data_IF_466667950542
#
_entry.id   IF_466667950542
#
_cell.length_a   1.000
_cell.length_b   1.000
_cell.length_c   1.000
_cell.angle_alpha   90.00
_cell.angle_beta   90.00
_cell.angle_gamma   90.00
#
_symmetry.space_group_name_H-M   'P 1'
#
loop_
_entity.id
_entity.type
_entity.pdbx_description
1 polymer ?
#
# COMPACT_ATOMS: atom_id res chain seq x y z
N UNK A 1 45.48 -31.19 66.51
CA UNK A 1 45.05 -31.12 64.91
C UNK A 1 43.79 -31.03 64.61
N UNK A 2 42.83 -30.29 64.66
CA UNK A 2 41.39 -30.04 64.15
C UNK A 2 41.39 -30.08 62.56
N UNK A 3 41.13 -30.69 61.56
CA UNK A 3 40.45 -30.54 60.36
C UNK A 3 39.40 -29.82 59.94
N UNK A 4 39.84 -28.63 59.84
CA UNK A 4 38.71 -27.49 59.24
C UNK A 4 38.04 -28.30 58.01
N UNK A 5 36.96 -28.92 57.90
CA UNK A 5 35.95 -29.23 57.07
C UNK A 5 35.43 -27.64 56.29
N UNK A 6 36.19 -27.43 55.25
CA UNK A 6 35.16 -26.29 54.61
C UNK A 6 34.09 -26.91 54.08
N UNK A 7 32.66 -26.04 54.45
CA UNK A 7 31.46 -26.06 54.17
C UNK A 7 31.56 -25.56 52.74
N UNK A 8 31.73 -26.24 51.41
CA UNK A 8 31.03 -25.66 50.36
C UNK A 8 29.92 -25.61 50.67
N UNK A 9 28.95 -24.27 50.71
CA UNK A 9 27.68 -24.36 50.71
C UNK A 9 27.30 -24.42 48.96
N UNK A 10 27.19 -25.37 48.46
CA UNK A 10 26.19 -25.28 47.05
C UNK A 10 25.08 -24.96 47.77
N UNK A 11 24.62 -23.71 47.01
CA UNK A 11 23.29 -23.42 47.26
C UNK A 11 22.03 -24.39 46.91
N UNK A 12 21.47 -24.38 48.11
CA UNK A 12 20.29 -25.29 47.99
C UNK A 12 19.62 -25.43 46.88
N UNK A 13 19.62 -24.43 46.59
CA UNK A 13 18.89 -24.08 45.12
C UNK A 13 19.17 -24.93 43.28
N UNK A 14 20.92 -25.67 43.32
CA UNK A 14 21.18 -26.34 42.41
C UNK A 14 20.59 -27.67 42.12
N UNK A 15 19.53 -27.88 42.56
CA UNK A 15 19.19 -29.23 43.23
C UNK A 15 17.30 -29.23 42.65
N UNK A 16 16.89 -28.01 42.41
CA UNK A 16 15.70 -27.68 42.21
C UNK A 16 15.28 -27.36 40.57
N UNK A 17 14.35 -27.68 40.39
CA UNK A 17 13.68 -26.96 39.11
C UNK A 17 13.07 -25.59 38.95
N UNK A 18 13.63 -24.46 37.76
CA UNK A 18 13.03 -23.41 38.12
C UNK A 18 11.46 -23.41 38.34
N UNK A 19 11.41 -22.14 38.90
CA UNK A 19 9.53 -21.51 39.11
C UNK A 19 9.28 -21.37 37.59
N UNK A 20 8.01 -21.39 37.36
CA UNK A 20 7.27 -20.83 36.44
C UNK A 20 7.84 -19.56 35.96
N UNK A 21 8.09 -18.86 35.05
CA UNK A 21 7.98 -17.89 34.23
C UNK A 21 7.17 -16.33 34.55
N UNK A 22 7.27 -15.13 34.70
CA UNK A 22 6.31 -13.70 34.88
C UNK A 22 6.51 -13.28 33.65
N UNK A 23 5.56 -13.13 32.78
CA UNK A 23 5.66 -12.28 31.83
C UNK A 23 5.61 -10.98 32.28
N UNK A 24 6.15 -10.23 31.24
CA UNK A 24 6.70 -8.40 31.84
C UNK A 24 5.87 -8.09 30.66
N UNK A 25 6.34 -8.54 29.46
CA UNK A 25 5.51 -7.76 28.64
C UNK A 25 5.33 -8.47 27.03
N UNK A 26 4.85 -8.60 26.21
CA UNK A 26 4.48 -9.27 25.06
C UNK A 26 3.89 -7.73 23.74
N UNK A 27 5.12 -7.12 23.38
CA UNK A 27 4.44 -6.57 22.44
C UNK A 27 5.02 -6.50 20.63
N UNK A 28 3.70 -5.74 19.63
CA UNK A 28 3.98 -6.08 18.59
C UNK A 28 4.91 -5.08 17.86
N UNK A 29 6.12 -5.32 17.03
CA UNK A 29 7.36 -4.63 16.61
C UNK A 29 7.34 -4.49 14.96
N UNK A 30 6.11 -4.09 14.55
CA UNK A 30 5.34 -4.18 13.47
C UNK A 30 6.30 -3.23 12.23
N UNK A 31 6.03 -1.88 12.82
CA UNK A 31 6.92 -0.74 12.24
C UNK A 31 8.52 -1.42 11.59
N UNK A 32 7.92 -0.69 9.64
CA UNK A 32 8.93 -0.97 8.89
C UNK A 32 8.95 -2.51 8.44
N UNK A 33 8.30 -3.38 9.43
CA UNK A 33 8.51 -5.11 8.94
C UNK A 33 7.43 -5.18 7.27
N UNK A 34 8.31 -6.06 6.62
CA UNK A 34 7.45 -6.65 5.36
C UNK A 34 6.48 -7.36 5.46
N UNK A 35 5.74 -7.85 4.53
CA UNK A 35 4.47 -8.42 5.09
C UNK A 35 4.72 -9.65 5.32
N UNK A 36 3.97 -10.34 5.85
CA UNK A 36 4.64 -12.02 6.41
C UNK A 36 5.84 -12.18 7.28
N UNK A 37 6.70 -10.56 7.34
CA UNK A 37 7.66 -10.53 8.53
C UNK A 37 7.72 -10.34 10.16
N UNK A 38 6.11 -10.26 10.16
CA UNK A 38 6.35 -9.73 11.57
C UNK A 38 6.67 -10.05 12.57
N UNK A 39 7.10 -9.24 13.60
CA UNK A 39 7.79 -9.28 15.00
C UNK A 39 6.66 -9.33 16.26
N UNK A 40 6.98 -10.16 17.18
CA UNK A 40 6.60 -10.01 18.63
C UNK A 40 7.34 -9.83 19.70
N UNK A 41 8.23 -8.60 19.99
CA UNK A 41 9.02 -8.54 21.38
C UNK A 41 8.63 -9.35 22.59
N UNK A 42 8.81 -10.23 23.14
CA UNK A 42 8.49 -10.96 24.09
C UNK A 42 9.66 -10.68 25.40
N UNK A 43 9.25 -10.55 27.11
CA UNK A 43 10.32 -10.32 28.49
C UNK A 43 9.49 -10.83 29.09
N UNK A 44 10.53 -11.70 29.56
CA UNK A 44 10.11 -12.10 31.10
C UNK A 44 10.85 -12.20 32.77
N UNK A 45 10.44 -12.54 33.49
CA UNK A 45 11.44 -12.75 34.25
C UNK A 45 11.44 -13.77 35.62
N UNK A 46 12.40 -14.52 35.86
CA UNK A 46 11.93 -15.95 37.47
C UNK A 46 11.28 -14.94 38.19
N UNK A 47 10.77 -15.66 38.93
CA UNK A 47 10.33 -15.04 40.28
C UNK A 47 11.33 -15.00 41.17
N UNK A 48 11.14 -14.10 42.06
CA UNK A 48 11.98 -13.97 43.18
C UNK A 48 12.60 -15.12 43.99
N UNK A 49 13.24 -15.89 44.63
CA UNK A 49 13.59 -17.40 45.00
C UNK A 49 13.23 -18.24 44.15
N UNK A 50 13.45 -18.37 42.75
CA UNK A 50 13.29 -19.09 41.74
C UNK A 50 15.22 -19.87 42.16
N UNK A 51 15.49 -20.92 41.53
CA UNK A 51 16.58 -21.13 41.01
C UNK A 51 16.07 -20.72 39.73
N UNK A 52 18.24 -20.84 38.67
CA UNK A 52 18.46 -20.39 37.81
C UNK A 52 18.43 -21.19 36.65
N UNK A 53 17.39 -20.48 35.87
CA UNK A 53 17.33 -21.22 34.54
C UNK A 53 18.24 -21.62 33.56
N UNK A 54 19.05 -22.55 32.85
CA UNK A 54 19.39 -22.28 31.73
C UNK A 54 19.40 -21.86 30.46
N UNK A 55 18.02 -22.75 30.22
CA UNK A 55 17.49 -22.30 28.96
C UNK A 55 16.10 -22.11 29.38
N UNK A 56 15.75 -21.72 28.20
CA UNK A 56 14.36 -20.69 28.16
C UNK A 56 13.70 -21.56 26.96
N UNK A 57 12.91 -22.18 26.71
CA UNK A 57 11.94 -23.06 25.28
C UNK A 57 10.57 -21.91 25.31
N UNK A 58 10.77 -21.59 23.77
CA UNK A 58 9.26 -20.51 23.47
C UNK A 58 8.68 -21.13 22.38
N UNK A 59 7.52 -21.37 22.44
CA UNK A 59 6.48 -22.36 21.67
C UNK A 59 5.38 -21.22 21.47
N UNK A 60 4.96 -20.46 20.18
CA UNK A 60 3.88 -19.79 19.42
C UNK A 60 2.63 -21.05 19.43
N UNK A 61 1.54 -20.26 19.61
CA UNK A 61 0.67 -20.41 18.92
C UNK A 61 -0.36 -19.46 18.21
N UNK A 62 -0.50 -19.77 16.68
CA UNK A 62 0.01 -20.79 16.22
C UNK A 62 1.15 -21.23 15.97
N UNK A 63 1.34 -22.28 15.37
CA UNK A 63 2.86 -22.83 15.19
C UNK A 63 3.69 -21.92 13.96
N UNK A 64 5.03 -21.93 14.66
CA UNK A 64 5.64 -20.82 13.05
C UNK A 64 6.84 -22.08 13.14
N UNK A 65 7.42 -21.54 11.51
CA UNK A 65 8.00 -22.32 11.13
C UNK A 65 9.72 -22.69 11.83
N UNK A 66 10.19 -23.71 12.17
CA UNK A 66 11.25 -23.70 12.67
C UNK A 66 11.54 -23.30 14.64
N UNK A 67 10.08 -23.24 14.99
CA UNK A 67 9.97 -23.37 16.50
C UNK A 67 9.49 -24.42 16.89
N UNK A 68 9.82 -25.21 18.07
CA UNK A 68 10.01 -24.60 19.21
C UNK A 68 11.41 -23.22 19.22
N UNK A 69 11.81 -22.41 19.89
CA UNK A 69 12.76 -21.43 19.80
C UNK A 69 13.46 -21.68 21.26
N UNK A 70 14.79 -21.75 21.16
CA UNK A 70 15.32 -21.58 22.79
C UNK A 70 16.31 -20.77 22.96
N UNK A 71 16.24 -19.71 23.75
CA UNK A 71 17.29 -18.69 24.76
C UNK A 71 17.82 -18.92 25.60
N UNK A 72 18.93 -18.92 26.21
CA UNK A 72 19.43 -18.09 27.78
C UNK A 72 19.33 -16.76 28.05
N UNK A 73 18.44 -15.83 27.41
CA UNK A 73 18.56 -14.52 27.98
C UNK A 73 16.63 -14.42 28.35
N UNK A 74 16.34 -13.15 28.92
CA UNK A 74 15.06 -13.16 29.70
C UNK A 74 14.09 -12.43 28.21
N UNK A 75 14.85 -12.34 27.45
CA UNK A 75 14.14 -11.82 26.12
C UNK A 75 13.82 -12.20 25.23
N UNK A 76 12.65 -12.41 23.77
CA UNK A 76 13.12 -12.79 22.60
C UNK A 76 12.56 -12.17 21.72
N UNK A 77 12.64 -12.03 20.61
CA UNK A 77 12.05 -11.40 19.42
C UNK A 77 11.46 -12.46 18.22
N UNK A 78 10.31 -12.57 18.70
CA UNK A 78 9.95 -14.00 17.93
C UNK A 78 9.79 -12.88 16.72
N UNK A 79 9.80 -13.84 15.30
CA UNK A 79 10.17 -13.02 14.05
C UNK A 79 9.41 -14.04 12.48
N UNK A 80 9.30 -13.85 11.27
CA UNK A 80 8.70 -14.33 10.68
C UNK A 80 7.22 -14.80 10.61
N UNK A 81 6.46 -13.72 11.66
CA UNK A 81 5.02 -13.67 11.62
C UNK A 81 4.55 -13.33 10.80
N UNK A 82 2.94 -14.17 10.57
CA UNK A 82 2.45 -14.22 9.13
C UNK A 82 1.48 -12.37 10.18
N UNK A 83 1.42 -12.08 9.16
CA UNK A 83 0.79 -10.48 9.58
C UNK A 83 -0.86 -10.75 9.79
N UNK A 84 -1.15 -9.92 10.67
CA UNK A 84 -2.91 -9.72 11.13
C UNK A 84 -2.94 -11.02 11.87
N UNK A 85 -2.09 -12.10 11.78
CA UNK A 85 -2.79 -13.53 12.91
C UNK A 85 -1.86 -13.12 14.19
N UNK A 86 -2.88 -13.44 15.39
CA UNK A 86 -2.51 -13.37 15.99
C UNK A 86 -2.06 -14.36 16.93
N UNK A 87 -1.00 -14.26 17.82
CA UNK A 87 -0.52 -15.37 18.71
C UNK A 87 -0.24 -15.11 20.00
N UNK A 88 -0.18 -16.23 20.64
CA UNK A 88 0.08 -16.61 22.34
C UNK A 88 1.72 -17.47 22.10
N UNK A 89 2.33 -17.17 23.12
CA UNK A 89 3.92 -17.50 23.39
C UNK A 89 3.92 -18.29 24.44
N UNK A 90 3.89 -19.59 24.68
CA UNK A 90 4.03 -20.39 25.88
C UNK A 90 5.68 -20.71 26.39
N UNK A 91 6.28 -19.83 27.11
CA UNK A 91 7.23 -20.24 27.68
C UNK A 91 7.85 -21.10 28.81
N UNK A 92 8.64 -22.01 29.13
CA UNK A 92 9.37 -23.04 29.61
C UNK A 92 10.63 -22.51 30.30
N UNK A 93 10.73 -22.71 31.38
CA UNK A 93 12.39 -22.19 32.02
C UNK A 93 12.69 -23.44 32.35
N UNK A 94 13.66 -24.10 32.22
CA UNK A 94 14.92 -25.30 32.75
C UNK A 94 15.67 -25.19 33.11
N UNK A 95 16.31 -26.04 33.99
CA UNK A 95 17.79 -26.00 34.28
C UNK A 95 18.16 -27.79 34.45
N UNK A 96 19.03 -28.06 35.06
CA UNK A 96 19.92 -29.75 35.13
C UNK A 96 18.92 -30.40 35.82
N UNK A 97 17.98 -29.62 36.63
CA UNK A 97 17.31 -30.17 37.97
C UNK A 97 16.02 -30.37 37.26
N UNK A 98 15.46 -29.62 36.12
CA UNK A 98 14.00 -30.39 35.28
C UNK A 98 14.05 -28.83 34.99
N UNK A 99 12.52 -29.12 34.29
CA UNK A 99 11.66 -27.70 33.59
C UNK A 99 10.05 -27.31 34.38
N UNK A 100 10.36 -26.28 34.78
CA UNK A 100 8.88 -25.42 35.25
C UNK A 100 7.67 -25.71 34.13
N UNK A 101 6.51 -25.68 34.85
CA UNK A 101 5.08 -25.21 34.11
C UNK A 101 5.46 -24.46 33.19
N UNK A 102 4.90 -24.49 32.14
CA UNK A 102 4.74 -23.36 30.91
C UNK A 102 4.00 -22.39 31.55
N UNK A 103 4.04 -21.06 31.14
CA UNK A 103 3.68 -19.57 31.56
C UNK A 103 3.34 -19.00 30.01
N UNK A 104 2.04 -18.30 29.76
CA UNK A 104 1.69 -18.45 28.20
C UNK A 104 1.35 -16.78 28.20
N UNK A 105 1.76 -15.45 27.49
CA UNK A 105 1.56 -14.69 27.67
C UNK A 105 0.08 -14.46 26.81
N UNK A 106 -0.75 -13.24 26.75
CA UNK A 106 -1.69 -12.79 26.67
C UNK A 106 -1.22 -12.63 25.02
N UNK A 107 -2.72 -12.97 23.89
CA UNK A 107 -2.72 -12.64 22.65
C UNK A 107 -2.67 -11.50 21.87
N UNK A 108 -0.94 -11.43 21.24
CA UNK A 108 -0.78 -10.23 20.46
C UNK A 108 -0.58 -10.31 19.24
N UNK A 109 -1.40 -8.95 18.53
CA UNK A 109 -1.59 -9.78 16.51
C UNK A 109 0.05 -8.71 16.03
N UNK A 110 0.45 -9.70 15.57
CA UNK A 110 1.57 -9.68 14.50
C UNK A 110 1.07 -8.29 13.17
N UNK A 111 1.75 -7.27 13.34
CA UNK A 111 1.53 -6.42 12.26
C UNK A 111 2.72 -5.99 11.25
N UNK A 112 2.60 -5.55 10.33
CA UNK A 112 3.35 -5.40 8.74
C UNK A 112 3.28 -4.03 8.07
N UNK A 113 3.73 -3.10 7.37
CA UNK A 113 3.21 -2.56 6.43
C UNK A 113 2.47 -3.44 5.76
N UNK A 114 1.44 -2.60 4.67
CA UNK A 114 0.66 -3.53 3.59
C UNK A 114 1.39 -4.20 2.47
N UNK A 115 0.71 -4.90 2.15
CA UNK A 115 0.77 -5.14 0.58
C UNK A 115 0.81 -3.94 -0.76
N UNK A 116 1.46 -4.10 -1.78
CA UNK A 116 0.79 -3.03 -2.57
C UNK A 116 -0.33 -2.97 -3.21
N UNK A 117 -0.71 -2.11 -3.40
CA UNK A 117 -2.05 -1.80 -4.26
C UNK A 117 -1.81 -2.85 -5.73
N UNK A 118 -3.55 -3.15 -5.72
CA UNK A 118 -3.78 -3.97 -6.83
C UNK A 118 -4.15 -2.87 -7.93
N UNK A 119 -4.16 -3.54 -9.40
CA UNK A 119 -5.09 -3.73 -10.61
C UNK A 119 -4.67 -2.16 -10.32
N UNK A 120 -3.93 -2.02 -10.56
CA UNK A 120 -3.44 -0.64 -10.49
C UNK A 120 -3.57 -0.57 -12.62
N UNK A 121 -3.54 0.95 -12.85
CA UNK A 121 -3.76 1.34 -13.85
C UNK A 121 -3.94 2.91 -14.26
N UNK A 122 -3.43 3.45 -15.61
CA UNK A 122 -3.59 4.30 -16.25
C UNK A 122 -4.03 4.77 -17.83
N UNK A 123 -5.18 5.68 -18.11
CA UNK A 123 -5.94 5.68 -19.36
C UNK A 123 -5.54 7.88 -18.93
N UNK A 124 -5.64 8.05 -19.85
CA UNK A 124 -5.73 9.68 -20.74
C UNK A 124 -7.08 9.49 -21.04
N UNK A 125 -7.78 10.68 -20.43
CA UNK A 125 -9.34 10.32 -20.11
C UNK A 125 -9.65 12.08 -20.85
N UNK A 126 -8.94 13.19 -20.95
CA UNK A 126 -9.28 14.10 -21.20
C UNK A 126 -7.74 15.12 -21.64
N UNK A 127 -8.42 16.02 -23.03
CA UNK A 127 -6.63 16.95 -22.83
C UNK A 127 -5.90 17.24 -21.66
N UNK A 128 -4.24 16.83 -21.53
CA UNK A 128 -4.05 17.19 -20.30
C UNK A 128 -4.23 16.40 -18.90
N UNK A 129 -4.94 15.38 -18.78
CA UNK A 129 -5.05 14.54 -17.40
C UNK A 129 -4.86 13.20 -17.98
N UNK A 130 -4.44 12.46 -16.86
CA UNK A 130 -4.25 11.31 -16.98
C UNK A 130 -5.43 10.80 -15.71
N UNK A 131 -6.06 9.60 -15.88
CA UNK A 131 -6.78 9.10 -14.58
C UNK A 131 -6.18 7.74 -14.27
N UNK A 132 -5.48 7.97 -12.87
CA UNK A 132 -4.51 6.70 -12.19
C UNK A 132 -6.17 5.80 -11.38
N UNK A 133 -5.85 4.62 -11.40
CA UNK A 133 -6.76 3.64 -10.97
C UNK A 133 -6.32 2.75 -10.26
N UNK A 134 -6.94 2.24 -8.79
CA UNK A 134 -6.27 1.10 -8.72
C UNK A 134 -7.16 0.42 -7.23
N UNK A 135 -7.21 -0.57 -6.56
CA UNK A 135 -7.50 -1.28 -5.67
C UNK A 135 -6.58 -1.16 -4.43
N UNK A 136 -7.43 -1.56 -3.16
CA UNK A 136 -6.74 -1.74 -1.99
C UNK A 136 -5.73 -3.04 -1.97
N UNK A 137 -4.53 -3.50 -1.33
CA UNK A 137 -4.04 -3.95 -1.24
C UNK A 137 -4.43 -5.35 -0.53
N UNK A 138 -4.34 -6.59 -1.03
CA UNK A 138 -4.97 -7.49 0.00
C UNK A 138 -4.19 -7.93 0.99
N UNK A 139 -3.83 -7.44 1.83
CA UNK A 139 -3.62 -7.67 2.94
C UNK A 139 -3.32 -5.96 3.44
N UNK A 140 -3.59 -5.66 4.24
CA UNK A 140 -3.67 -4.36 5.24
C UNK A 140 -2.37 -4.41 6.16
N UNK A 141 -2.01 -5.60 6.19
CA UNK A 141 -0.93 -6.28 7.30
C UNK A 141 -0.97 -6.32 8.75
N UNK A 142 -2.42 -6.04 9.02
CA UNK A 142 -3.23 -6.04 10.34
C UNK A 142 -3.39 -4.43 10.97
N UNK A 143 -3.07 -3.54 10.12
CA UNK A 143 -3.14 -2.12 10.30
C UNK A 143 -3.94 -1.14 9.01
N UNK A 144 -5.65 -1.13 9.41
CA UNK A 144 -5.68 -0.17 8.05
C UNK A 144 -4.52 1.05 7.66
N UNK A 145 -5.25 0.92 5.73
CA UNK A 145 -4.50 1.76 5.15
C UNK A 145 -5.06 2.66 5.21
N UNK A 146 -4.24 4.04 5.50
CA UNK A 146 -4.28 5.27 6.25
C UNK A 146 -4.52 6.65 5.02
N UNK A 147 -3.70 5.82 4.21
CA UNK A 147 -3.35 6.60 2.54
C UNK A 147 -2.59 5.96 1.71
N UNK A 148 -2.79 6.43 0.16
CA UNK A 148 -1.90 6.45 -0.57
C UNK A 148 -0.87 7.65 -1.44
N UNK A 149 0.41 7.21 -1.57
CA UNK A 149 0.95 8.29 -2.58
C UNK A 149 1.27 7.61 -4.06
N UNK A 150 0.98 8.25 -4.81
CA UNK A 150 1.21 8.52 -6.36
C UNK A 150 2.48 9.06 -6.88
N UNK A 151 3.62 8.33 -7.54
CA UNK A 151 4.57 9.15 -7.89
C UNK A 151 4.50 9.02 -9.29
N UNK A 152 4.55 9.84 -9.78
CA UNK A 152 4.98 9.82 -11.38
C UNK A 152 6.23 9.60 -11.96
N UNK A 153 6.08 8.96 -12.92
CA UNK A 153 8.13 8.46 -13.57
C UNK A 153 8.84 9.75 -14.19
N UNK A 154 8.11 10.84 -13.98
CA UNK A 154 8.62 12.17 -14.39
C UNK A 154 8.80 13.51 -13.07
N UNK A 155 8.83 13.00 -11.76
CA UNK A 155 9.28 13.24 -10.63
C UNK A 155 8.11 13.60 -9.51
N UNK A 156 6.94 14.71 -9.81
CA UNK A 156 5.68 15.06 -9.06
C UNK A 156 5.31 13.71 -8.16
N UNK A 157 5.20 14.33 -6.79
CA UNK A 157 4.21 12.96 -6.16
C UNK A 157 2.94 13.36 -5.70
N UNK A 158 2.28 13.06 -5.69
CA UNK A 158 0.70 13.43 -5.40
C UNK A 158 0.22 11.91 -3.88
N UNK A 159 0.34 13.16 -2.74
CA UNK A 159 -0.67 12.36 -1.66
C UNK A 159 -1.94 12.15 -1.61
N UNK A 160 -2.56 11.43 -1.76
CA UNK A 160 -4.11 10.72 -2.10
C UNK A 160 -4.53 9.97 -1.44
N UNK A 161 -5.81 9.82 -0.61
CA UNK A 161 -6.52 8.76 0.35
C UNK A 161 -7.50 8.09 -0.77
N UNK A 162 -7.76 8.49 -2.12
CA UNK A 162 -8.96 7.40 -2.69
C UNK A 162 -8.44 7.46 -4.32
N UNK A 163 -8.96 6.36 -4.96
CA UNK A 163 -9.11 5.90 -6.24
C UNK A 163 -10.03 6.08 -7.03
N UNK A 164 -10.82 6.58 -8.19
CA UNK A 164 -9.53 7.35 -9.03
C UNK A 164 -9.24 8.71 -8.73
N UNK A 165 -7.71 8.81 -9.52
CA UNK A 165 -7.46 10.36 -9.52
C UNK A 165 -6.94 10.80 -10.27
N UNK A 166 -7.50 11.76 -10.90
CA UNK A 166 -7.25 12.73 -11.82
C UNK A 166 -5.59 13.70 -11.69
N UNK A 167 -5.13 13.66 -12.68
CA UNK A 167 -3.51 14.13 -12.49
C UNK A 167 -3.53 14.83 -13.66
N UNK A 168 -3.42 16.08 -13.46
CA UNK A 168 -3.14 17.20 -14.76
C UNK A 168 -1.43 17.01 -15.31
N UNK A 169 -1.41 16.87 -16.76
CA UNK A 169 -0.57 16.71 -17.03
C UNK A 169 0.19 17.43 -18.49
N UNK A 170 0.99 17.62 -18.91
CA UNK A 170 1.63 18.30 -20.01
C UNK A 170 1.08 17.30 -21.23
N UNK A 171 0.67 17.60 -22.23
CA UNK A 171 0.37 17.02 -23.21
C UNK A 171 1.79 16.07 -24.00
N UNK A 172 1.43 14.78 -24.77
CA UNK A 172 2.44 14.05 -25.84
C UNK A 172 3.47 13.73 -24.85
N UNK A 173 3.20 13.78 -23.31
CA UNK A 173 4.44 13.54 -22.60
C UNK A 173 3.64 11.70 -22.16
N UNK A 174 4.99 10.89 -22.46
CA UNK A 174 4.26 9.29 -22.27
C UNK A 174 5.27 9.01 -20.90
N UNK A 175 4.46 8.31 -19.81
CA UNK A 175 4.76 8.32 -18.28
C UNK A 175 3.67 6.79 -17.96
N UNK A 176 4.30 6.92 -16.40
CA UNK A 176 3.72 5.73 -15.58
C UNK A 176 3.51 6.18 -14.36
N UNK A 177 2.79 5.60 -13.57
CA UNK A 177 2.47 5.98 -12.11
C UNK A 177 2.94 5.12 -11.04
N UNK A 178 3.66 5.37 -10.18
CA UNK A 178 4.23 4.23 -8.80
C UNK A 178 3.31 4.09 -7.74
N UNK A 179 2.12 3.81 -7.26
CA UNK A 179 1.30 3.63 -6.18
C UNK A 179 1.85 3.23 -5.34
N UNK A 180 1.68 3.69 -3.74
CA UNK A 180 1.80 3.53 -2.86
C UNK A 180 1.10 2.87 -1.65
N UNK A 181 0.36 1.91 -0.55
CA UNK A 181 -0.81 2.21 0.35
C UNK A 181 0.21 2.36 1.77
N UNK A 182 -0.05 2.93 2.28
CA UNK A 182 0.25 3.50 3.66
C UNK A 182 -0.21 3.05 5.33
N UNK A 183 0.20 2.42 6.12
CA UNK A 183 -0.44 2.50 7.69
C UNK A 183 0.60 3.08 8.39
N UNK A 184 0.20 2.85 9.59
CA UNK A 184 0.51 3.37 10.83
C UNK A 184 2.53 2.50 11.12
N UNK A 185 2.55 1.14 10.43
CA UNK A 185 3.61 1.02 10.25
C UNK A 185 4.58 1.27 9.39
N UNK A 186 3.88 1.70 8.56
CA UNK A 186 4.94 2.49 6.99
C UNK A 186 4.00 2.06 5.27
N UNK A 187 4.68 2.15 4.58
CA UNK A 187 4.85 2.28 3.43
C UNK A 187 5.18 0.51 2.25
N UNK A 188 4.27 0.35 1.45
CA UNK A 188 4.55 -0.91 0.73
C UNK A 188 5.36 -0.49 -0.10
N UNK A 189 5.44 -2.06 -0.73
CA UNK A 189 6.22 -1.64 -2.20
C UNK A 189 5.13 -1.01 -2.86
N UNK A 190 6.02 -0.51 -3.90
CA UNK A 190 5.30 0.47 -5.12
C UNK A 190 4.75 -0.57 -6.19
N UNK A 191 3.57 -0.29 -6.79
CA UNK A 191 2.60 -0.73 -7.88
C UNK A 191 2.65 -0.23 -9.19
N UNK A 192 3.17 -0.62 -10.13
CA UNK A 192 3.56 0.40 -11.35
C UNK A 192 2.51 0.02 -12.66
N UNK A 193 1.65 0.92 -12.66
CA UNK A 193 0.55 1.09 -14.07
C UNK A 193 1.22 0.69 -14.71
N UNK A 194 0.46 0.47 -16.58
CA UNK A 194 1.09 0.35 -17.58
C UNK A 194 1.46 2.04 -18.09
N UNK A 195 1.99 2.06 -18.88
CA UNK A 195 2.68 3.38 -19.73
C UNK A 195 1.36 4.36 -20.50
N UNK A 196 0.89 5.26 -20.30
CA UNK A 196 -0.10 5.85 -21.14
C UNK A 196 0.65 7.36 -21.77
N UNK A 197 0.48 7.74 -23.01
CA UNK A 197 0.81 9.18 -23.25
C UNK A 197 -0.26 9.80 -23.35
N UNK A 198 -0.15 11.00 -22.17
CA UNK A 198 -1.21 11.99 -22.74
C UNK A 198 -1.83 13.03 -23.59
N UNK A 199 -3.12 12.75 -23.56
CA UNK A 199 -3.75 13.39 -24.79
C UNK A 199 -3.84 15.03 -24.79
N UNK A 200 -3.34 15.53 -25.76
CA UNK A 200 -3.53 16.76 -26.40
C UNK A 200 -4.23 17.24 -27.85
N UNK A 201 -5.42 18.04 -27.48
CA UNK A 201 -6.34 17.93 -28.78
C UNK A 201 -5.37 18.31 -30.20
N UNK A 202 -5.03 18.29 -31.48
CA UNK A 202 -4.59 18.84 -32.13
C UNK A 202 -5.27 20.39 -32.67
N UNK A 203 -3.75 21.55 -32.64
CA UNK A 203 -4.00 23.04 -32.51
C UNK A 203 -4.05 23.42 -33.78
N UNK A 204 -5.80 23.03 -34.08
CA UNK A 204 -6.51 23.69 -35.19
C UNK A 204 -5.57 25.20 -34.75
N UNK A 205 -5.03 26.31 -36.06
CA UNK A 205 -4.78 27.15 -36.37
C UNK A 205 -5.94 27.73 -36.60
N UNK A 206 -6.03 28.88 -36.34
CA UNK A 206 -8.04 30.15 -36.11
C UNK A 206 -7.55 29.73 -37.55
N UNK A 207 -9.11 29.41 -38.05
CA UNK A 207 -9.23 28.88 -39.63
C UNK A 207 -9.71 30.32 -40.53
N UNK A 208 -9.64 31.55 -39.45
CA UNK A 208 -9.63 33.14 -39.90
C UNK A 208 -8.10 33.42 -40.26
N UNK A 209 -7.98 34.18 -41.35
CA UNK A 209 -7.03 34.98 -42.08
C UNK A 209 -7.23 35.99 -41.33
N UNK A 210 -6.36 36.85 -40.33
CA UNK A 210 -6.55 38.04 -39.68
C UNK A 210 -6.68 38.95 -40.36
N UNK A 211 -6.98 39.23 -41.95
CA UNK A 211 -7.43 39.72 -42.99
C UNK A 211 -8.14 39.06 -44.02
N UNK A 212 -9.77 39.32 -43.34
CA UNK A 212 -10.96 39.93 -44.81
C UNK A 212 -9.65 41.36 -44.89
N UNK A 213 -9.46 41.31 -46.68
CA UNK A 213 -9.10 42.57 -47.32
C UNK A 213 -10.42 43.32 -47.29
N UNK A 214 -10.26 44.85 -46.96
CA UNK A 214 -11.83 45.43 -46.80
C UNK A 214 -12.34 45.64 -48.32
N UNK A 215 -12.87 44.55 -49.25
CA UNK A 215 -13.32 44.27 -50.28
C UNK A 215 -14.69 44.59 -50.43
N UNK A 216 -14.62 46.23 -49.27
CA UNK A 216 -16.14 47.05 -49.67
C UNK A 216 -15.25 47.87 -50.74
N UNK A 217 -16.26 48.00 -51.85
CA UNK A 217 -15.53 49.28 -53.03
C UNK A 217 -16.58 50.36 -52.64
N UNK A 218 -16.13 51.62 -52.56
CA UNK A 218 -16.74 52.42 -52.02
C UNK A 218 -17.72 53.03 -53.15
N UNK A 219 -18.63 51.97 -53.80
CA UNK A 219 -19.15 52.43 -55.02
C UNK A 219 -20.41 51.88 -55.06
N UNK A 220 -21.66 52.09 -54.47
CA UNK A 220 -22.67 51.65 -54.80
C UNK A 220 -23.19 52.64 -55.67
N UNK A 221 -23.19 52.86 -57.12
CA UNK A 221 -24.14 53.45 -58.35
C UNK A 221 -25.40 53.47 -57.58
N UNK A 222 -26.00 54.83 -57.59
CA UNK A 222 -27.29 55.36 -57.03
C UNK A 222 -28.19 55.04 -58.38
N UNK A 223 -28.48 53.93 -58.84
CA UNK A 223 -29.55 53.55 -59.65
C UNK A 223 -29.56 51.67 -59.59
N UNK A 224 -30.66 51.38 -58.51
CA UNK A 224 -30.94 50.54 -58.60
C UNK A 224 -32.53 50.50 -59.52
N UNK A 225 -32.20 49.34 -61.01
CA UNK A 225 -33.51 48.89 -61.25
C UNK A 225 -34.85 48.48 -60.82
N UNK A 226 -35.88 48.78 -60.51
CA UNK A 226 -37.18 47.91 -59.64
C UNK A 226 -37.42 46.96 -60.33
N UNK A 227 -36.65 45.58 -60.64
CA UNK A 227 -37.04 44.06 -61.22
C UNK A 227 -36.01 43.36 -60.29
N UNK A 228 -37.17 43.21 -59.45
CA UNK A 228 -36.78 41.81 -58.95
C UNK A 228 -37.51 40.43 -59.74
N UNK A 229 -37.27 39.22 -60.62
CA UNK A 229 -37.50 38.18 -61.24
C UNK A 229 -38.28 37.50 -60.42
N UNK A 230 -39.69 37.15 -60.37
CA UNK A 230 -40.02 36.49 -59.04
C UNK A 230 -39.51 34.69 -59.34
N UNK A 231 -38.37 34.41 -59.56
CA UNK A 231 -38.24 32.60 -59.23
C UNK A 231 -36.47 32.62 -58.46
N UNK A 232 -36.47 32.50 -57.45
CA UNK A 232 -35.49 31.45 -57.07
C UNK A 232 -35.60 30.53 -57.47
N UNK A 233 -34.79 30.07 -57.95
CA UNK A 233 -34.49 28.30 -58.18
C UNK A 233 -33.94 27.69 -57.02
N UNK A 234 -34.71 26.40 -56.36
CA UNK A 234 -34.39 26.01 -55.23
C UNK A 234 -33.00 24.63 -55.74
N UNK A 235 -31.52 25.91 -55.45
CA UNK A 235 -30.69 24.49 -55.33
C UNK A 235 -29.95 25.41 -54.52
N UNK A 236 -30.26 24.65 -53.25
CA UNK A 236 -29.21 24.30 -52.19
C UNK A 236 -29.30 22.99 -52.11
N UNK A 237 -28.01 22.00 -53.09
CA UNK A 237 -27.13 20.54 -52.77
C UNK A 237 -27.53 20.32 -51.25
N UNK A 238 -28.23 18.88 -51.02
CA UNK A 238 -27.79 18.69 -49.32
C UNK A 238 -26.06 18.15 -49.09
N UNK A 239 -25.33 19.27 -48.71
CA UNK A 239 -24.19 18.74 -48.27
C UNK A 239 -24.12 18.24 -47.07
N UNK A 240 -24.81 17.40 -46.85
CA UNK A 240 -24.43 16.19 -45.45
C UNK A 240 -24.13 15.03 -46.11
N UNK A 241 -23.04 13.67 -46.02
CA UNK A 241 -23.30 12.67 -46.58
C UNK A 241 -24.30 12.14 -45.49
N UNK A 242 -24.84 11.10 -45.87
CA UNK A 242 -25.51 10.12 -44.87
C UNK A 242 -24.46 8.83 -44.52
N UNK A 243 -24.15 8.84 -43.47
CA UNK A 243 -23.87 7.59 -42.46
C UNK A 243 -22.77 8.24 -41.28
N UNK A 244 -23.76 8.16 -40.32
CA UNK A 244 -22.73 8.50 -38.89
C UNK A 244 -23.22 7.08 -38.43
N UNK A 245 -22.04 6.02 -38.69
CA UNK A 245 -23.02 4.63 -37.74
C UNK A 245 -23.23 4.84 -36.14
N UNK A 246 -24.30 4.06 -35.73
CA UNK A 246 -24.94 4.38 -34.50
C UNK A 246 -23.50 4.01 -33.72
N UNK A 247 -22.95 4.78 -32.62
CA UNK A 247 -22.42 4.57 -31.72
C UNK A 247 -23.18 4.17 -30.46
N UNK A 248 -23.84 2.60 -29.91
CA UNK A 248 -23.67 2.30 -29.47
C UNK A 248 -23.54 0.49 -29.03
N UNK A 249 -22.92 0.28 -28.27
CA UNK A 249 -22.83 -1.11 -27.96
C UNK A 249 -23.92 -2.09 -27.82
N UNK A 250 -24.23 -3.20 -27.83
CA UNK A 250 -25.07 -3.79 -27.35
C UNK A 250 -24.98 -4.41 -25.95
N UNK A 251 -26.09 -4.18 -25.34
CA UNK A 251 -26.29 -4.86 -23.81
C UNK A 251 -25.94 -6.26 -24.04
N UNK A 252 -24.90 -6.64 -23.06
CA UNK A 252 -25.04 -8.43 -22.99
C UNK A 252 -25.61 -8.58 -21.05
N UNK A 253 -26.47 -9.80 -22.02
CA UNK A 253 -27.25 -10.46 -20.30
C UNK A 253 -26.73 -10.46 -19.30
#
# INVERSE_FOLDING_TARGET
MAKKVGKHSAAANDFLEPKPVVITSSTDVGTGRAVNNGAIDIVWSLPAGSPEATLYTITPSPSVAGSPWTTTATSYIAQGLTSATSYTFSIVASNAAGAAAATSTSAVTATTIPSAPTSVSVASTVTNTDRVTWLAPTTDGGKAVSSYTIVSSDGPSYANSVSPKDIGETGNTSQNYTIYAINANGTSAGAITNTVTTFTPPHFPPFFPPHFPPFFPPFFPPHFPPFFPPHFPPFFPPFFPPHFPPFFPPHFP
#
